data_IF_380577382603
#
_entry.id   IF_380577382603
#
_cell.length_a   1.000
_cell.length_b   1.000
_cell.length_c   1.000
_cell.angle_alpha   90.00
_cell.angle_beta   90.00
_cell.angle_gamma   90.00
#
_symmetry.space_group_name_H-M   'P 1'
#
loop_
_entity.id
_entity.type
_entity.pdbx_description
1 polymer ?
#
# COMPACT_ATOMS: atom_id res chain seq x y z
N UNK A 1 7.93 9.69 0.45
CA UNK A 1 7.32 8.54 0.30
C UNK A 1 7.15 8.73 -1.86
N UNK A 2 6.54 9.90 -2.01
CA UNK A 2 6.44 10.89 -2.92
C UNK A 2 7.70 10.06 -4.58
N UNK A 3 8.80 10.60 -3.75
CA UNK A 3 9.38 10.31 -4.97
C UNK A 3 9.26 8.26 -5.25
N UNK A 4 9.18 7.91 -4.57
CA UNK A 4 8.93 6.09 -4.68
C UNK A 4 8.11 6.36 -5.68
N UNK A 5 6.39 6.67 -5.73
CA UNK A 5 5.64 6.78 -7.07
C UNK A 5 6.11 6.92 -8.19
N UNK A 6 6.82 8.31 -8.22
CA UNK A 6 7.43 8.17 -9.49
C UNK A 6 8.86 7.72 -9.93
N UNK A 7 8.79 7.06 -9.09
CA UNK A 7 9.79 5.68 -9.73
C UNK A 7 9.56 4.53 -10.37
N UNK A 8 7.41 4.39 -10.03
CA UNK A 8 6.98 3.55 -10.11
C UNK A 8 7.36 2.33 -9.35
N UNK A 9 8.00 2.36 -8.10
CA UNK A 9 8.15 1.67 -7.22
C UNK A 9 7.15 0.82 -6.39
N UNK A 10 6.48 1.71 -5.60
CA UNK A 10 4.70 1.23 -5.39
C UNK A 10 3.62 2.01 -5.94
N UNK A 11 2.54 0.97 -5.76
CA UNK A 11 1.72 1.61 -6.81
C UNK A 11 0.89 2.84 -6.44
N UNK A 12 0.32 2.90 -4.94
CA UNK A 12 -0.14 3.90 -3.95
C UNK A 12 0.47 4.42 -2.38
N UNK A 13 0.24 5.88 -2.04
CA UNK A 13 0.50 6.15 -1.33
C UNK A 13 -0.86 6.50 -0.27
N UNK A 14 -1.10 5.31 0.64
CA UNK A 14 -2.51 5.72 1.69
C UNK A 14 -2.10 6.95 2.76
N UNK A 15 -2.99 7.82 2.34
CA UNK A 15 -2.90 9.29 2.99
C UNK A 15 -2.73 8.78 4.72
N UNK A 16 -2.60 9.70 5.15
CA UNK A 16 -2.70 10.06 6.59
C UNK A 16 -2.96 10.91 7.46
N UNK A 17 -4.53 11.09 7.53
CA UNK A 17 -4.79 12.29 7.56
C UNK A 17 -4.69 12.95 9.28
N UNK A 18 -4.71 11.97 10.32
CA UNK A 18 -4.46 12.09 11.47
C UNK A 18 -2.89 12.18 12.14
N UNK A 19 -2.46 12.53 13.16
CA UNK A 19 -1.00 12.60 13.62
C UNK A 19 -1.69 11.18 14.45
N UNK A 20 -0.78 10.61 14.55
CA UNK A 20 -1.40 9.02 15.18
C UNK A 20 0.52 8.12 15.73
N UNK A 21 0.08 7.83 16.79
CA UNK A 21 1.26 6.61 16.91
C UNK A 21 0.41 5.27 17.73
N UNK A 22 1.71 4.58 16.97
CA UNK A 22 1.03 3.05 17.61
C UNK A 22 1.26 2.97 19.13
N UNK A 23 0.31 2.83 20.16
CA UNK A 23 0.50 3.04 21.71
C UNK A 23 1.49 2.02 21.87
N UNK A 24 2.55 2.24 22.62
CA UNK A 24 3.20 1.06 22.95
C UNK A 24 3.08 0.93 24.51
N UNK A 25 1.78 1.38 25.40
CA UNK A 25 1.46 0.68 26.03
C UNK A 25 1.19 2.20 27.56
N UNK A 26 1.80 3.50 26.90
CA UNK A 26 1.93 4.55 27.39
C UNK A 26 0.71 5.37 27.68
N UNK A 27 -0.26 5.04 27.22
CA UNK A 27 -1.45 5.32 27.59
C UNK A 27 -2.11 6.57 27.21
N UNK A 28 -1.74 7.04 25.83
CA UNK A 28 -2.10 8.28 25.17
C UNK A 28 -3.25 7.84 24.17
N UNK A 29 -4.43 8.32 24.01
CA UNK A 29 -5.56 7.98 23.58
C UNK A 29 -5.54 8.34 22.19
N UNK A 30 -4.48 7.39 21.05
CA UNK A 30 -4.80 7.33 20.06
C UNK A 30 -5.27 6.63 19.19
N UNK A 31 -6.31 6.02 19.95
CA UNK A 31 -6.94 4.56 19.82
C UNK A 31 -8.11 4.75 18.72
N UNK A 32 -8.76 5.74 18.67
CA UNK A 32 -9.43 6.05 17.48
C UNK A 32 -8.63 6.82 16.05
N UNK A 33 -7.51 7.63 16.02
CA UNK A 33 -6.97 7.65 15.04
C UNK A 33 -6.24 6.47 14.71
N UNK A 34 -5.61 5.80 15.24
CA UNK A 34 -5.24 4.45 14.74
C UNK A 34 -6.57 3.74 13.94
N UNK A 35 -7.53 3.36 15.04
CA UNK A 35 -8.61 2.36 14.08
C UNK A 35 -9.09 3.23 12.90
N UNK A 36 -9.21 4.52 12.73
CA UNK A 36 -9.57 5.22 11.51
C UNK A 36 -8.22 4.69 10.20
N UNK A 37 -6.91 4.94 10.74
CA UNK A 37 -5.74 4.92 9.69
C UNK A 37 -6.03 3.09 9.17
N UNK A 38 -6.00 2.10 10.35
CA UNK A 38 -6.40 0.60 10.41
C UNK A 38 -6.92 0.48 9.10
N UNK A 39 -8.54 1.38 9.28
CA UNK A 39 -9.59 0.87 8.43
C UNK A 39 -9.09 0.99 6.85
N UNK A 40 -8.69 2.65 6.88
CA UNK A 40 -8.56 3.23 5.49
C UNK A 40 -7.20 2.53 4.82
N UNK A 41 -6.67 1.64 5.43
CA UNK A 41 -5.45 0.44 4.79
C UNK A 41 -5.96 -0.69 4.56
N UNK A 42 -6.54 -1.28 5.78
CA UNK A 42 -8.00 -2.53 5.71
C UNK A 42 -8.66 -2.57 4.19
N UNK A 43 -9.05 -1.22 3.82
CA UNK A 43 -9.58 -0.75 2.79
C UNK A 43 -9.14 -0.81 1.63
N UNK A 44 -7.92 -0.26 1.13
CA UNK A 44 -6.63 -0.43 -0.17
C UNK A 44 -6.41 -1.63 -0.26
N UNK A 45 -5.85 -2.47 1.00
CA UNK A 45 -5.42 -4.09 0.76
C UNK A 45 -6.20 -4.60 0.31
N UNK A 46 -7.68 -4.96 1.22
CA UNK A 46 -8.70 -5.42 0.52
C UNK A 46 -9.45 -5.33 -1.29
N UNK A 47 -9.41 -3.60 -1.77
CA UNK A 47 -9.68 -3.58 -2.85
C UNK A 47 -8.36 -4.13 -3.73
N UNK A 48 -7.39 -3.89 -3.66
CA UNK A 48 -6.00 -4.26 -4.24
C UNK A 48 -6.18 -6.09 -4.29
N UNK A 49 -6.40 -6.64 -3.34
CA UNK A 49 -6.41 -8.10 -3.40
C UNK A 49 -7.70 -8.28 -4.29
N UNK A 50 -8.88 -8.05 -4.51
CA UNK A 50 -9.96 -8.21 -4.98
C UNK A 50 -9.99 -7.93 -6.39
N UNK A 51 -8.70 -7.14 -6.74
CA UNK A 51 -8.57 -6.54 -7.94
C UNK A 51 -7.62 -7.65 -8.83
N UNK A 52 -6.50 -8.39 -8.01
CA UNK A 52 -5.48 -9.29 -8.43
C UNK A 52 -6.30 -10.57 -8.31
N UNK A 53 -7.14 -10.72 -7.56
CA UNK A 53 -8.26 -12.50 -7.56
C UNK A 53 -9.37 -12.23 -8.74
N UNK A 54 -9.22 -11.04 -9.84
CA UNK A 54 -10.54 -11.13 -10.48
C UNK A 54 -9.41 -11.27 -11.92
N UNK A 55 -7.78 -11.54 -11.72
CA UNK A 55 -7.11 -11.65 -12.79
C UNK A 55 -6.78 -13.42 -12.88
N UNK A 56 -6.64 -13.99 -14.08
CA UNK A 56 -6.07 -15.10 -14.29
C UNK A 56 -4.73 -15.44 -13.84
N UNK A 57 -4.07 -16.82 -13.78
CA UNK A 57 -2.55 -16.67 -13.59
C UNK A 57 -1.87 -16.39 -14.09
N UNK A 58 -2.34 -16.83 -15.48
CA UNK A 58 -1.16 -16.29 -16.74
C UNK A 58 -0.95 -14.69 -16.53
N UNK A 59 -1.79 -13.97 -16.40
CA UNK A 59 -1.79 -12.92 -16.09
C UNK A 59 -1.36 -11.99 -15.33
N UNK A 60 -1.57 -12.44 -14.09
CA UNK A 60 -0.69 -12.39 -12.75
C UNK A 60 0.50 -12.38 -12.59
N UNK A 61 1.09 -13.70 -13.37
CA UNK A 61 2.53 -13.75 -13.46
C UNK A 61 3.27 -13.19 -14.28
N UNK A 62 2.48 -12.82 -15.65
CA UNK A 62 3.39 -11.40 -16.51
C UNK A 62 2.74 -10.60 -16.13
N UNK A 63 1.88 -9.99 -15.48
CA UNK A 63 1.86 -8.49 -15.06
C UNK A 63 3.37 -8.32 -13.95
N UNK A 64 3.08 -9.19 -12.99
CA UNK A 64 4.57 -9.36 -11.93
C UNK A 64 5.79 -9.49 -12.59
N UNK A 65 6.44 -10.32 -13.63
CA UNK A 65 7.19 -9.70 -14.32
C UNK A 65 7.58 -8.45 -15.19
N UNK A 66 6.29 -8.13 -15.76
CA UNK A 66 6.77 -6.75 -16.10
C UNK A 66 7.00 -5.32 -15.47
N UNK A 67 6.46 -5.25 -14.68
CA UNK A 67 6.21 -4.89 -13.47
C UNK A 67 7.54 -5.05 -12.74
N UNK A 68 8.03 -5.82 -12.31
CA UNK A 68 9.88 -5.92 -11.95
C UNK A 68 10.81 -5.49 -12.89
N UNK A 69 10.65 -6.54 -14.38
CA UNK A 69 11.54 -6.02 -15.44
C UNK A 69 11.62 -4.09 -15.89
N UNK A 70 10.10 -3.47 -15.39
CA UNK A 70 10.36 -1.94 -15.72
C UNK A 70 11.28 -1.36 -14.59
N UNK A 71 10.89 -1.83 -13.35
CA UNK A 71 12.07 -1.22 -12.46
C UNK A 71 13.29 -0.74 -12.79
N UNK A 72 13.76 0.22 -12.65
CA UNK A 72 15.56 0.69 -12.67
C UNK A 72 15.75 1.14 -14.54
N UNK A 73 16.80 1.69 -14.33
CA UNK A 73 17.23 2.33 -15.48
C UNK A 73 18.69 1.51 -15.54
N UNK A 74 18.92 1.38 -17.18
CA UNK A 74 19.81 0.81 -17.71
C UNK A 74 20.48 1.36 -18.71
N UNK A 75 22.23 1.20 -19.02
CA UNK A 75 22.72 2.07 -19.78
C UNK A 75 23.20 1.11 -20.45
#
# INVERSE_FOLDING_TARGET
>A
ADSLIKFGIVDEIVPEPENWAIDNGDGNDSGKAYSNIAKTLKKRITASLSELAAKDTKALLDERYQKFRRMGEWV
#
